data_IF_310973949234
#
_entry.id   IF_310973949234
#
_cell.length_a   1.000
_cell.length_b   1.000
_cell.length_c   1.000
_cell.angle_alpha   90.00
_cell.angle_beta   90.00
_cell.angle_gamma   90.00
#
_symmetry.space_group_name_H-M   'P 1'
#
loop_
_entity.id
_entity.type
_entity.pdbx_description
1 polymer ?
#
# COMPACT_ATOMS: atom_id res chain seq x y z
N UNK A 1 25.79 25.97 -2.29
CA UNK A 1 24.46 26.12 -2.20
C UNK A 1 24.19 24.10 -2.41
N UNK A 2 25.08 23.35 -2.19
CA UNK A 2 25.04 21.83 -1.39
C UNK A 2 24.00 21.78 -0.16
N UNK A 3 22.41 20.99 -0.78
CA UNK A 3 21.88 20.43 0.21
C UNK A 3 21.14 20.47 1.48
N UNK A 4 20.29 21.66 1.37
CA UNK A 4 19.50 22.40 2.31
C UNK A 4 18.22 20.52 2.23
N UNK A 5 18.03 20.15 0.43
CA UNK A 5 16.89 19.15 0.29
C UNK A 5 17.74 18.16 0.81
N UNK A 6 18.78 17.33 0.08
CA UNK A 6 19.67 15.99 0.76
C UNK A 6 19.18 15.80 2.65
N UNK A 7 19.82 17.30 3.13
CA UNK A 7 19.78 16.90 4.48
C UNK A 7 18.31 16.85 5.48
N UNK A 8 17.06 17.67 5.02
CA UNK A 8 16.24 17.18 5.06
C UNK A 8 15.59 15.61 4.52
N UNK A 9 15.91 15.64 3.73
CA UNK A 9 15.64 13.91 2.95
C UNK A 9 16.13 13.03 4.14
N UNK A 10 17.77 13.20 4.81
CA UNK A 10 17.81 12.17 5.69
C UNK A 10 17.03 12.54 7.27
N UNK A 11 16.98 13.83 7.38
CA UNK A 11 16.34 14.28 8.63
C UNK A 11 15.09 13.52 8.67
N UNK A 12 14.11 13.03 7.50
CA UNK A 12 13.14 12.70 7.61
C UNK A 12 13.25 11.12 7.27
N UNK A 13 14.10 10.52 6.83
CA UNK A 13 14.56 9.19 6.61
C UNK A 13 14.92 8.88 7.83
N UNK A 14 15.62 9.29 8.40
CA UNK A 14 15.91 9.29 10.16
C UNK A 14 14.74 9.18 11.34
N UNK A 15 13.97 9.57 11.28
CA UNK A 15 12.52 10.28 11.39
C UNK A 15 12.36 9.10 11.38
N UNK A 16 11.69 8.86 9.76
CA UNK A 16 10.92 7.34 9.81
C UNK A 16 11.66 6.20 10.41
N UNK A 17 12.98 5.51 10.49
CA UNK A 17 13.73 4.86 10.39
C UNK A 17 13.40 4.33 12.44
N UNK A 18 13.25 5.32 12.91
CA UNK A 18 13.07 5.31 14.29
C UNK A 18 12.04 5.55 14.91
N UNK A 19 10.75 6.07 13.85
CA UNK A 19 9.43 5.93 14.65
C UNK A 19 8.74 4.86 14.15
N UNK A 20 8.73 4.26 14.97
CA UNK A 20 7.73 2.70 15.23
C UNK A 20 6.67 2.79 14.34
N UNK A 21 5.39 4.09 15.06
CA UNK A 21 4.55 4.21 14.68
C UNK A 21 4.23 4.44 13.60
N UNK A 22 5.13 5.58 13.26
CA UNK A 22 4.88 5.38 10.92
C UNK A 22 5.63 4.27 10.74
N UNK A 23 6.28 3.56 10.95
CA UNK A 23 6.31 2.34 10.01
C UNK A 23 5.03 1.84 9.81
N UNK A 24 4.39 1.63 11.42
CA UNK A 24 3.12 0.90 11.24
C UNK A 24 1.95 1.29 10.31
N UNK A 25 1.99 2.73 10.48
CA UNK A 25 1.00 3.40 9.67
C UNK A 25 1.19 2.89 8.34
N UNK A 26 2.99 3.10 7.31
CA UNK A 26 3.33 3.53 6.39
C UNK A 26 2.69 1.77 6.29
N UNK A 27 2.92 0.55 6.52
CA UNK A 27 2.76 -0.30 6.41
C UNK A 27 1.47 -1.15 6.13
N UNK A 28 0.73 -0.54 7.32
CA UNK A 28 -1.02 -0.35 6.74
C UNK A 28 -1.64 0.14 6.22
N UNK A 29 -1.00 0.79 5.28
CA UNK A 29 -1.71 2.12 4.09
C UNK A 29 -1.02 0.64 2.76
N UNK A 30 -0.10 0.29 2.82
CA UNK A 30 0.95 -0.65 1.95
C UNK A 30 -0.15 -2.30 1.79
N UNK A 31 -0.74 -2.35 2.86
CA UNK A 31 -1.58 -3.82 2.93
C UNK A 31 -2.92 -3.54 2.72
N UNK A 32 -3.12 -2.30 2.96
CA UNK A 32 -5.15 -1.63 2.36
C UNK A 32 -4.56 -1.65 0.92
N UNK A 33 -3.70 -0.82 0.37
CA UNK A 33 -3.66 -0.79 -0.99
C UNK A 33 -3.45 -2.54 -1.65
N UNK A 34 -2.74 -3.32 -1.45
CA UNK A 34 -2.15 -4.28 -2.26
C UNK A 34 -4.08 -5.39 -2.08
N UNK A 35 -4.98 -5.40 -0.75
CA UNK A 35 -5.99 -5.68 -0.57
C UNK A 35 -6.84 -5.31 -1.74
N UNK A 36 -6.55 -3.81 -1.59
CA UNK A 36 -7.64 -3.11 -3.18
C UNK A 36 -6.83 -3.88 -4.37
N UNK A 37 -5.79 -3.69 -4.59
CA UNK A 37 -5.12 -4.05 -5.89
C UNK A 37 -5.55 -5.45 -6.28
N UNK A 38 -5.39 -6.61 -5.34
CA UNK A 38 -5.97 -7.66 -5.26
C UNK A 38 -7.46 -7.70 -5.99
N UNK A 39 -8.55 -6.94 -5.25
CA UNK A 39 -9.99 -7.61 -5.29
C UNK A 39 -10.18 -7.13 -6.55
N UNK A 40 -9.79 -5.83 -6.97
CA UNK A 40 -9.62 -5.50 -8.33
C UNK A 40 -9.09 -5.84 -9.67
N UNK A 41 -8.34 -6.92 -9.06
CA UNK A 41 -7.58 -8.36 -9.81
C UNK A 41 -7.45 -9.54 -9.68
N UNK A 42 -8.43 -10.14 -9.87
CA UNK A 42 -8.67 -11.74 -9.30
C UNK A 42 -7.89 -12.47 -8.77
N UNK A 43 -7.06 -12.89 -10.24
CA UNK A 43 -5.92 -13.23 -10.26
C UNK A 43 -4.66 -12.52 -10.89
N UNK A 44 -3.59 -12.14 -9.39
CA UNK A 44 -2.81 -11.47 -10.02
C UNK A 44 -0.96 -11.78 -9.57
N UNK A 45 -0.19 -11.94 -10.06
CA UNK A 45 0.90 -12.60 -9.99
C UNK A 45 2.02 -11.26 -8.71
N UNK A 46 2.77 -11.40 -8.18
CA UNK A 46 3.58 -10.56 -7.38
C UNK A 46 4.26 -9.53 -7.84
N UNK A 47 4.83 -9.39 -8.74
CA UNK A 47 5.21 -8.49 -9.90
C UNK A 47 4.27 -7.99 -10.33
N UNK A 48 2.87 -7.97 -11.12
CA UNK A 48 1.82 -7.16 -11.15
C UNK A 48 1.09 -6.22 -9.96
N UNK A 49 0.99 -6.73 -9.12
CA UNK A 49 0.97 -5.91 -7.53
C UNK A 49 1.97 -5.36 -7.75
N UNK A 50 3.29 -5.47 -7.42
CA UNK A 50 4.62 -4.20 -7.40
C UNK A 50 4.35 -3.29 -8.24
N UNK A 51 4.18 -3.17 -9.60
CA UNK A 51 3.62 -2.79 -10.92
C UNK A 51 2.29 -1.74 -10.79
N UNK A 52 1.47 -2.16 -10.54
CA UNK A 52 0.33 -1.37 -9.82
C UNK A 52 0.36 -0.72 -8.80
N UNK A 53 1.21 -0.82 -7.73
CA UNK A 53 1.69 0.36 -7.05
C UNK A 53 2.91 1.33 -6.90
N UNK A 54 3.43 0.99 -7.62
CA UNK A 54 4.11 2.03 -8.53
C UNK A 54 3.60 2.72 -9.74
N UNK A 55 2.53 2.38 -10.42
CA UNK A 55 1.52 3.40 -10.81
C UNK A 55 0.27 3.84 -9.81
N UNK A 56 -0.08 3.50 -9.07
CA UNK A 56 -0.45 4.16 -7.62
C UNK A 56 0.39 5.53 -7.48
N UNK A 57 1.53 5.11 -7.14
CA UNK A 57 2.67 6.10 -6.59
C UNK A 57 3.44 6.93 -7.70
N UNK A 58 3.20 6.45 -8.35
CA UNK A 58 3.84 7.15 -10.14
C UNK A 58 4.83 8.64 -10.02
N UNK A 59 3.64 9.96 -9.17
CA UNK A 59 3.62 10.92 -8.96
C UNK A 59 5.32 11.26 -7.81
N UNK A 60 5.00 10.72 -6.82
CA UNK A 60 5.97 10.55 -5.96
C UNK A 60 6.98 9.57 -6.34
N UNK A 61 6.93 8.92 -6.98
CA UNK A 61 8.49 8.52 -7.61
C UNK A 61 9.19 9.15 -8.51
N UNK A 62 8.38 9.91 -9.37
CA UNK A 62 8.96 10.69 -10.32
C UNK A 62 9.41 11.85 -10.11
N UNK A 63 8.79 12.68 -8.41
CA UNK A 63 9.56 13.49 -8.16
C UNK A 63 10.92 13.07 -6.96
N UNK A 64 10.94 11.89 -7.55
CA UNK A 64 12.25 10.99 -5.92
C UNK A 64 12.19 10.92 -4.53
N UNK A 65 10.66 11.42 -4.23
CA UNK A 65 10.04 11.35 -3.11
C UNK A 65 10.06 9.67 -2.66
N UNK A 66 9.67 8.65 -3.10
CA UNK A 66 9.74 7.28 -3.40
C UNK A 66 9.96 6.61 -3.59
N UNK A 67 11.09 5.45 -3.66
CA UNK A 67 11.06 4.25 -4.73
C UNK A 67 10.88 3.53 -5.05
N UNK A 68 10.67 3.14 -5.85
CA UNK A 68 9.71 2.04 -6.58
C UNK A 68 9.35 0.71 -5.96
N UNK A 69 8.71 0.09 -5.71
CA UNK A 69 8.16 -1.13 -5.25
C UNK A 69 9.61 -2.41 -5.43
N UNK A 70 9.77 -2.70 -4.29
CA UNK A 70 11.08 -3.79 -4.56
C UNK A 70 10.58 -5.44 -4.04
N UNK A 71 11.06 -6.03 -4.94
CA UNK A 71 10.70 -7.60 -3.80
C UNK A 71 10.78 -7.29 -2.51
N UNK A 72 12.05 -7.12 -1.81
CA UNK A 72 12.28 -7.26 -0.32
C UNK A 72 11.15 -6.20 0.29
N UNK A 73 10.49 -5.93 -0.01
CA UNK A 73 8.77 -5.08 0.53
C UNK A 73 7.86 -5.69 0.58
N UNK A 74 7.48 -5.93 -0.52
CA UNK A 74 6.17 -6.47 -1.19
C UNK A 74 5.99 -8.09 -0.71
N UNK A 75 7.41 -8.86 -1.12
CA UNK A 75 6.86 -10.41 -0.73
C UNK A 75 6.70 -10.54 0.65
N UNK A 76 7.55 -9.66 1.62
CA UNK A 76 7.44 -10.22 3.02
C UNK A 76 5.79 -9.68 3.97
N UNK A 77 5.26 -8.38 3.17
CA UNK A 77 3.93 -8.18 3.42
C UNK A 77 2.61 -8.99 2.42
N UNK A 78 2.92 -9.69 1.52
CA UNK A 78 2.05 -10.68 0.93
C UNK A 78 2.15 -11.73 1.87
N UNK A 79 3.39 -12.09 2.21
CA UNK A 79 3.62 -13.55 3.25
C UNK A 79 2.87 -13.56 4.46
N UNK A 80 3.04 -11.88 5.29
CA UNK A 80 2.41 -11.87 6.10
C UNK A 80 0.37 -11.51 6.54
N UNK A 81 0.27 -11.23 5.08
CA UNK A 81 -1.38 -11.38 4.34
C UNK A 81 -1.68 -12.76 4.62
N UNK A 82 -1.35 -13.39 3.97
CA UNK A 82 -1.71 -14.82 3.90
C UNK A 82 -1.70 -15.23 5.35
N UNK A 83 -0.75 -15.69 5.79
CA UNK A 83 -0.55 -15.56 6.93
C UNK A 83 -1.37 -15.21 8.02
N UNK A 84 -2.37 -14.31 7.73
CA UNK A 84 -3.06 -13.32 8.39
C UNK A 84 -4.84 -14.03 7.74
N UNK A 85 -4.80 -14.78 6.77
CA UNK A 85 -5.65 -15.70 5.66
C UNK A 85 -6.63 -14.26 5.58
N UNK A 86 -5.87 -12.70 4.96
CA UNK A 86 -6.08 -11.90 4.11
C UNK A 86 -6.51 -12.11 3.07
N UNK A 87 -5.35 -12.79 2.04
CA UNK A 87 -5.01 -13.18 0.99
C UNK A 87 -4.33 -14.57 0.73
N UNK A 88 -4.73 -15.40 -0.42
CA UNK A 88 -4.51 -16.64 -0.28
C UNK A 88 -3.56 -16.86 -1.80
N UNK A 89 -2.76 -17.65 -1.50
CA UNK A 89 -2.06 -17.87 -3.24
C UNK A 89 -2.85 -19.43 -3.97
N UNK A 90 -2.48 -19.60 -5.11
CA UNK A 90 -2.82 -20.49 -5.96
C UNK A 90 -1.41 -20.64 -6.93
N UNK A 91 -1.12 -21.55 -8.04
CA UNK A 91 -0.16 -21.58 -8.71
C UNK A 91 -0.60 -21.42 -10.24
N UNK A 92 -0.20 -20.89 -11.04
CA UNK A 92 -0.57 -20.90 -12.62
C UNK A 92 0.20 -20.84 -13.46
N UNK A 93 0.42 -22.13 -14.60
CA UNK A 93 1.11 -22.52 -15.08
C UNK A 93 1.21 -21.14 -16.65
N UNK A 94 2.48 -20.91 -16.79
CA UNK A 94 2.57 -19.79 -17.39
C UNK A 94 4.28 -20.24 -18.34
N UNK A 95 3.77 -20.11 -19.47
CA UNK A 95 4.92 -20.88 -20.25
C UNK A 95 5.73 -21.63 -19.86
N UNK A 96 5.63 -22.92 -19.19
CA UNK A 96 6.04 -23.95 -18.74
C UNK A 96 6.77 -23.54 -17.23
N UNK A 97 6.65 -22.69 -16.89
CA UNK A 97 7.00 -21.67 -15.62
C UNK A 97 5.62 -21.83 -14.85
N UNK A 98 6.01 -22.07 -13.33
CA UNK A 98 5.10 -22.40 -12.15
C UNK A 98 4.95 -20.86 -11.60
N UNK A 99 4.08 -19.71 -11.74
CA UNK A 99 3.81 -18.74 -11.34
C UNK A 99 2.63 -18.62 -10.07
N UNK A 100 3.16 -17.97 -8.89
CA UNK A 100 2.51 -17.72 -7.88
C UNK A 100 1.32 -16.81 -8.17
N UNK A 101 0.25 -16.60 -8.04
CA UNK A 101 -0.51 -16.09 -7.79
C UNK A 101 -1.79 -15.82 -6.79
N UNK A 102 -2.20 -14.69 -6.48
CA UNK A 102 -2.79 -14.07 -5.02
C UNK A 102 -3.92 -13.91 -5.72
N UNK A 103 -5.10 -14.11 -4.90
CA UNK A 103 -6.31 -14.05 -4.64
C UNK A 103 -6.96 -13.49 -2.92
N UNK A 104 -7.63 -13.04 -2.86
CA UNK A 104 -8.40 -12.06 -2.10
C UNK A 104 -9.44 -13.40 -1.07
N UNK A 105 -9.39 -13.15 -0.02
CA UNK A 105 -9.89 -14.12 0.90
C UNK A 105 -11.62 -13.06 1.36
N UNK A 106 -12.25 -14.56 1.58
CA UNK A 106 -13.65 -13.70 2.20
C UNK A 106 -13.48 -12.53 3.47
N UNK A 107 -12.48 -13.14 4.33
CA UNK A 107 -11.70 -12.52 5.27
C UNK A 107 -11.10 -10.94 4.52
N UNK A 108 -10.32 -11.22 3.87
CA UNK A 108 -10.09 -9.83 3.58
C UNK A 108 -10.50 -9.10 2.89
N UNK A 109 -11.47 -9.36 2.05
CA UNK A 109 -12.98 -8.81 1.58
C UNK A 109 -13.83 -7.75 2.56
N UNK A 110 -14.01 -8.94 3.45
CA UNK A 110 -14.69 -7.82 4.95
C UNK A 110 -13.69 -6.80 5.48
N UNK A 111 -12.51 -7.17 5.85
CA UNK A 111 -11.51 -6.20 6.42
C UNK A 111 -11.58 -4.64 5.08
N UNK A 112 -11.53 -5.17 4.37
CA UNK A 112 -11.31 -3.75 2.82
C UNK A 112 -12.90 -2.69 3.14
N UNK A 113 -13.98 -3.73 3.38
CA UNK A 113 -15.29 -3.18 3.07
C UNK A 113 -15.21 -2.60 4.69
N UNK A 114 -15.02 -2.80 5.67
CA UNK A 114 -15.44 -2.34 6.91
C UNK A 114 -14.07 -1.28 6.71
N UNK A 115 -13.11 -1.19 6.56
CA UNK A 115 -12.19 0.15 6.73
C UNK A 115 -13.01 0.98 5.67
N UNK A 116 -13.47 0.97 4.11
CA UNK A 116 -14.58 1.63 3.35
C UNK A 116 -15.30 1.97 4.07
N UNK A 117 -16.50 1.25 4.84
CA UNK A 117 -17.03 2.19 5.56
C UNK A 117 -16.94 3.01 7.01
N UNK A 118 -16.00 2.55 7.43
CA UNK A 118 -15.25 3.93 8.37
C UNK A 118 -14.93 4.71 7.78
N UNK A 119 -14.44 4.79 7.04
CA UNK A 119 -13.96 6.22 6.15
C UNK A 119 -14.88 6.89 5.67
N UNK A 120 -16.15 6.42 5.25
CA UNK A 120 -17.34 6.84 4.53
C UNK A 120 -18.17 7.81 5.84
N UNK A 121 -18.36 6.57 7.04
CA UNK A 121 -18.75 7.71 8.37
C UNK A 121 -17.89 8.19 8.76
N UNK A 122 -16.73 8.63 8.60
CA UNK A 122 -16.08 10.05 9.39
C UNK A 122 -16.38 10.48 8.08
N UNK A 123 -16.16 10.68 7.09
CA UNK A 123 -16.26 11.83 5.86
C UNK A 123 -17.33 12.57 5.99
N UNK A 124 -18.44 11.84 6.25
CA UNK A 124 -20.53 12.29 6.67
C UNK A 124 -20.58 13.01 7.85
N UNK A 125 -19.52 13.13 8.77
CA UNK A 125 -19.47 14.14 9.84
C UNK A 125 -18.88 15.49 9.55
N UNK A 126 -19.59 16.60 10.21
CA UNK A 126 -18.99 17.80 10.01
C UNK A 126 -17.52 17.83 9.65
N UNK A 127 -16.65 17.77 11.49
CA UNK A 127 -15.31 17.46 11.50
C UNK A 127 -14.70 16.83 10.34
N UNK A 128 -14.88 15.35 10.30
CA UNK A 128 -14.50 14.68 9.43
C UNK A 128 -14.15 15.57 7.64
N UNK A 129 -15.39 15.64 7.56
CA UNK A 129 -15.38 16.58 6.02
C UNK A 129 -14.55 17.77 6.07
N UNK A 130 -14.58 18.39 7.19
CA UNK A 130 -13.46 19.35 7.23
C UNK A 130 -12.08 19.05 7.11
N UNK A 131 -11.74 18.15 8.09
CA UNK A 131 -10.32 17.50 8.14
C UNK A 131 -10.09 17.05 7.01
N UNK A 132 -11.14 16.36 5.82
CA UNK A 132 -10.69 15.64 4.42
C UNK A 132 -10.60 17.10 3.58
N UNK A 133 -11.30 17.91 3.47
CA UNK A 133 -11.49 18.90 2.62
C UNK A 133 -10.05 19.75 3.11
N UNK A 134 -9.60 19.99 4.46
CA UNK A 134 -8.62 20.75 4.25
C UNK A 134 -7.19 19.96 4.20
N UNK A 135 -7.24 18.37 4.81
CA UNK A 135 -6.21 17.64 4.19
C UNK A 135 -5.90 17.52 2.95
N UNK A 136 -6.54 16.98 1.81
CA UNK A 136 -6.40 16.33 0.57
C UNK A 136 -6.78 17.47 0.10
N UNK A 137 -7.28 18.45 -0.42
CA UNK A 137 -7.36 20.10 -1.08
C UNK A 137 -6.63 20.86 -0.89
N UNK A 138 -5.34 20.43 -1.14
CA UNK A 138 -4.54 21.75 -1.14
C UNK A 138 -4.74 22.80 -3.14
N UNK A 139 -4.76 23.36 -2.26
CA UNK A 139 -5.16 25.08 -3.12
C UNK A 139 -3.84 25.20 -4.05
#
# INVERSE_FOLDING_TARGET
MADLSESLKWEYINYYKENKVLQYTVNGIYRFLILWIIKHNPKIHGYAIMKEMDNFFDSLINEGSLNKSNPSKIYPILSKMEDEDLIKHSFEINDKKEIKIYEITPKGDFLLEFIREKYIKIKKTPEGNLFFEEFLNQE
#
